data_IF_948747319127
#
_entry.id   IF_948747319127
#
_cell.length_a   1.000
_cell.length_b   1.000
_cell.length_c   1.000
_cell.angle_alpha   90.00
_cell.angle_beta   90.00
_cell.angle_gamma   90.00
#
_symmetry.space_group_name_H-M   'P 1'
#
loop_
_entity.id
_entity.type
_entity.pdbx_description
1 polymer ?
#
# COMPACT_ATOMS: atom_id res chain seq x y z
N UNK A 1 17.61 -6.37 24.30
CA UNK A 1 17.59 -5.09 23.20
C UNK A 1 16.91 -4.21 24.31
N UNK A 2 15.42 -3.38 24.44
CA UNK A 2 14.67 -2.74 24.98
C UNK A 2 15.01 -2.12 25.88
N UNK A 3 16.10 -2.77 27.04
CA UNK A 3 16.61 -2.32 28.30
C UNK A 3 17.90 -1.73 28.06
N UNK A 4 18.63 -2.16 26.63
CA UNK A 4 19.41 -1.82 26.11
C UNK A 4 19.57 -0.20 25.50
N UNK A 5 18.27 -0.29 24.79
CA UNK A 5 18.11 1.10 23.67
C UNK A 5 17.84 2.21 24.91
N UNK A 6 16.94 2.14 25.72
CA UNK A 6 15.79 2.53 26.63
C UNK A 6 16.11 1.92 28.39
N UNK A 7 17.70 2.41 29.02
CA UNK A 7 17.74 2.07 30.32
C UNK A 7 16.84 2.17 31.31
N UNK A 8 16.00 3.34 31.23
CA UNK A 8 14.66 3.68 31.94
C UNK A 8 13.72 2.82 32.12
N UNK A 9 13.85 1.96 31.08
CA UNK A 9 13.18 0.90 31.48
C UNK A 9 13.39 -0.69 32.38
N UNK A 10 14.96 -0.52 32.71
CA UNK A 10 15.50 -1.62 33.35
C UNK A 10 14.97 -2.06 34.50
N UNK A 11 13.95 -1.60 35.59
CA UNK A 11 12.72 -2.31 36.59
C UNK A 11 11.74 -1.83 35.88
N UNK A 12 11.44 -1.81 34.63
CA UNK A 12 9.77 -1.76 34.63
C UNK A 12 9.90 -3.52 34.14
N UNK A 13 8.41 -4.17 34.78
CA UNK A 13 8.07 -5.45 34.29
C UNK A 13 7.06 -5.65 33.28
N UNK A 14 7.66 -7.02 32.26
CA UNK A 14 6.84 -6.86 31.79
C UNK A 14 5.57 -7.75 32.24
N UNK A 15 4.56 -6.94 32.28
CA UNK A 15 2.94 -8.01 32.55
C UNK A 15 2.07 -8.74 31.52
N UNK A 16 2.73 -8.55 30.56
CA UNK A 16 1.85 -9.30 28.79
C UNK A 16 2.72 -8.99 27.66
N UNK A 17 2.89 -9.89 27.03
CA UNK A 17 3.59 -10.23 26.03
C UNK A 17 2.76 -10.99 24.80
N UNK A 18 2.00 -10.80 23.68
CA UNK A 18 1.68 -11.67 22.74
C UNK A 18 2.76 -11.56 21.18
N UNK A 19 2.88 -12.36 21.44
CA UNK A 19 3.48 -12.88 19.35
C UNK A 19 2.76 -13.27 18.52
N UNK A 20 1.89 -12.72 17.74
CA UNK A 20 1.26 -13.35 16.62
C UNK A 20 1.86 -13.19 15.14
N UNK A 21 2.13 -15.23 15.30
CA UNK A 21 2.95 -15.12 13.70
C UNK A 21 1.54 -15.71 12.78
N UNK A 22 1.43 -14.67 12.22
CA UNK A 22 0.30 -15.49 10.66
C UNK A 22 0.59 -15.48 9.48
N UNK A 23 -0.14 -16.05 8.73
CA UNK A 23 0.21 -16.04 7.00
C UNK A 23 -0.77 -15.32 6.65
N UNK A 24 -1.37 -14.31 7.50
CA UNK A 24 -2.36 -13.63 6.57
C UNK A 24 -1.60 -12.29 6.66
N UNK A 25 -0.06 -11.74 6.51
CA UNK A 25 0.20 -10.45 5.81
C UNK A 25 0.80 -10.71 4.55
N UNK A 26 0.30 -9.86 4.17
CA UNK A 26 0.32 -9.74 2.23
C UNK A 26 2.18 -9.62 1.59
N UNK A 27 2.22 -10.45 1.22
CA UNK A 27 3.78 -10.54 0.50
C UNK A 27 3.71 -9.63 -0.85
N UNK A 28 4.93 -8.84 -1.13
CA UNK A 28 4.62 -8.37 -2.36
C UNK A 28 6.27 -8.87 -2.93
N UNK A 29 6.22 -10.16 -3.42
CA UNK A 29 7.19 -10.73 -4.60
C UNK A 29 7.87 -10.13 -5.45
N UNK A 30 9.06 -9.88 -6.08
CA UNK A 30 9.78 -9.18 -7.00
C UNK A 30 8.84 -9.68 -8.34
N UNK A 31 8.55 -9.06 -9.20
CA UNK A 31 7.90 -9.87 -10.38
C UNK A 31 6.14 -9.67 -10.20
N UNK A 32 5.63 -10.18 -9.05
CA UNK A 32 4.04 -10.24 -8.75
C UNK A 32 3.22 -9.11 -9.03
N UNK A 33 3.53 -8.16 -9.12
CA UNK A 33 3.14 -6.90 -9.81
C UNK A 33 1.74 -7.16 -10.57
N UNK A 34 2.01 -8.03 -11.72
CA UNK A 34 1.05 -8.29 -13.46
C UNK A 34 -0.14 -9.69 -12.50
N UNK A 35 0.85 -10.31 -11.29
CA UNK A 35 -0.62 -11.38 -10.94
C UNK A 35 -1.81 -10.39 -9.74
N UNK A 36 -1.53 -9.35 -9.90
CA UNK A 36 -2.40 -9.03 -8.93
C UNK A 36 -3.78 -8.45 -9.76
N UNK A 37 -4.99 -8.30 -8.39
CA UNK A 37 -5.75 -8.08 -9.57
C UNK A 37 -6.36 -6.63 -9.31
N UNK A 38 -6.66 -5.46 -10.45
CA UNK A 38 -6.34 -4.82 -10.48
C UNK A 38 -8.08 -4.12 -9.92
N UNK A 39 -8.32 -2.93 -9.80
CA UNK A 39 -9.30 -1.94 -8.69
C UNK A 39 -10.45 -2.45 -9.43
N UNK A 40 -10.60 -2.44 -11.13
CA UNK A 40 -11.47 -2.45 -12.18
C UNK A 40 -11.59 -4.18 -11.95
N UNK A 41 -12.73 -4.33 -12.09
CA UNK A 41 -13.11 -6.18 -12.54
C UNK A 41 -14.14 -5.77 -13.62
N UNK A 42 -14.18 -7.25 -14.11
CA UNK A 42 -15.48 -7.35 -15.73
C UNK A 42 -16.68 -6.62 -15.00
N UNK A 43 -16.89 -7.26 -14.05
CA UNK A 43 -18.33 -6.70 -13.51
C UNK A 43 -18.34 -4.86 -13.27
N UNK A 44 -19.13 -4.23 -13.67
CA UNK A 44 -18.94 -2.46 -13.45
C UNK A 44 -19.38 -2.15 -12.32
N UNK A 45 -20.33 -3.13 -11.40
CA UNK A 45 -21.05 -2.89 -10.20
C UNK A 45 -19.41 -3.40 -9.15
N UNK A 46 -18.86 -4.16 -9.42
CA UNK A 46 -17.97 -5.07 -8.45
C UNK A 46 -16.09 -4.13 -8.77
N UNK A 47 -16.11 -3.55 -7.62
CA UNK A 47 -14.71 -3.21 -7.50
C UNK A 47 -13.79 -3.64 -6.64
N UNK A 48 -12.43 -3.43 -6.61
CA UNK A 48 -11.72 -4.81 -5.63
C UNK A 48 -10.90 -3.39 -5.01
N UNK A 49 -10.62 -3.30 -3.69
CA UNK A 49 -9.62 -1.98 -2.70
C UNK A 49 -8.75 -3.72 -2.02
N UNK A 50 -7.86 -2.86 -1.17
CA UNK A 50 -7.10 -3.53 -0.21
C UNK A 50 -5.49 -3.89 -0.76
N UNK A 51 -4.87 -4.52 0.17
CA UNK A 51 -3.17 -4.55 0.22
C UNK A 51 -2.84 -5.28 -0.86
N UNK A 52 -3.62 -6.31 -1.58
CA UNK A 52 -3.42 -7.19 -2.98
C UNK A 52 -3.60 -6.39 -3.51
N UNK A 53 -4.24 -5.65 -3.72
CA UNK A 53 -4.61 -4.81 -5.52
C UNK A 53 -3.47 -3.95 -5.87
N UNK A 54 -3.40 -4.41 -7.35
CA UNK A 54 -2.36 -3.48 -8.16
C UNK A 54 -2.88 -2.23 -8.15
N UNK A 55 -2.08 -1.48 -7.48
CA UNK A 55 -1.78 0.40 -7.35
C UNK A 55 -0.63 0.74 -8.39
N UNK A 56 -1.03 1.47 -9.14
CA UNK A 56 0.37 2.50 -9.47
C UNK A 56 1.00 3.09 -8.83
N UNK A 57 0.46 3.71 -7.66
CA UNK A 57 1.01 4.74 -7.26
C UNK A 57 2.12 4.03 -6.02
N UNK A 58 3.03 4.82 -5.27
CA UNK A 58 4.06 4.20 -5.21
C UNK A 58 3.89 4.15 -3.42
N UNK A 59 2.71 3.03 -2.97
CA UNK A 59 2.18 3.11 -1.66
C UNK A 59 2.27 1.51 -1.44
N UNK A 60 2.24 1.55 -0.37
CA UNK A 60 2.90 -0.12 0.69
C UNK A 60 1.51 0.03 2.18
N UNK A 61 1.66 -1.56 1.99
CA UNK A 61 1.04 -1.58 3.48
C UNK A 61 -0.48 -0.79 3.58
N UNK A 62 -1.15 -0.89 4.76
CA UNK A 62 -2.13 0.14 5.11
C UNK A 62 -2.11 1.43 4.30
N UNK A 63 -1.41 1.81 3.66
CA UNK A 63 -1.57 3.06 2.45
C UNK A 63 -1.74 2.71 1.45
N UNK A 64 -1.31 1.57 0.65
CA UNK A 64 -2.06 1.12 -0.14
C UNK A 64 -3.56 0.38 -0.62
N UNK A 65 -3.84 -0.15 0.77
CA UNK A 65 -4.98 -0.51 1.01
C UNK A 65 -6.05 0.86 1.22
N UNK A 66 -5.77 1.59 1.98
CA UNK A 66 -6.64 3.46 1.86
C UNK A 66 -6.76 3.77 0.39
N UNK A 67 -5.15 3.96 -0.44
CA UNK A 67 -5.56 4.22 -1.33
C UNK A 67 -6.29 3.65 -2.45
N UNK A 68 -5.66 2.37 -2.57
CA UNK A 68 -6.46 1.06 -3.64
C UNK A 68 -8.20 1.76 -3.37
N UNK A 69 -8.64 1.87 -1.79
CA UNK A 69 -10.19 2.17 -1.43
C UNK A 69 -10.62 3.12 -2.28
N UNK A 70 -9.89 4.54 -1.99
CA UNK A 70 -10.03 5.83 -2.89
C UNK A 70 -9.97 5.33 -4.48
N UNK A 71 -9.30 4.75 -4.93
CA UNK A 71 -9.65 3.88 -6.21
C UNK A 71 -10.58 3.37 -6.71
N UNK A 72 -11.59 2.45 -5.85
CA UNK A 72 -12.31 1.39 -5.98
C UNK A 72 -13.81 2.54 -5.84
N UNK A 73 -13.58 3.62 -5.01
CA UNK A 73 -14.43 4.18 -4.76
C UNK A 73 -14.91 5.10 -5.78
N UNK A 74 -13.89 5.95 -6.25
CA UNK A 74 -13.66 6.65 -7.52
C UNK A 74 -14.15 5.87 -8.77
N UNK A 75 -13.78 4.47 -9.14
CA UNK A 75 -14.20 3.71 -10.14
C UNK A 75 -15.87 3.77 -9.86
N UNK A 76 -16.73 3.30 -9.14
CA UNK A 76 -18.14 3.32 -8.81
C UNK A 76 -18.64 4.82 -8.68
N UNK A 77 -18.09 6.07 -8.45
CA UNK A 77 -18.38 7.40 -8.48
C UNK A 77 -18.27 7.65 -9.63
N UNK A 78 -17.48 7.80 -10.69
CA UNK A 78 -17.13 7.94 -12.05
C UNK A 78 -18.54 7.46 -12.89
N UNK A 79 -18.61 6.28 -13.10
CA UNK A 79 -20.00 5.24 -13.25
C UNK A 79 -21.11 5.97 -13.16
N UNK A 80 -21.03 7.19 -12.53
CA UNK A 80 -22.71 7.83 -12.26
C UNK A 80 -22.75 9.18 -11.66
N UNK A 81 -21.61 9.65 -12.46
CA UNK A 81 -21.29 10.88 -12.98
C UNK A 81 -21.05 11.92 -11.60
N UNK A 82 -20.72 11.27 -10.33
CA UNK A 82 -20.24 11.71 -9.04
C UNK A 82 -18.79 11.84 -8.73
N UNK A 83 -18.61 13.32 -8.92
CA UNK A 83 -16.89 13.66 -8.60
C UNK A 83 -16.23 12.59 -7.69
N UNK A 84 -15.20 12.49 -7.65
CA UNK A 84 -14.43 11.15 -6.52
C UNK A 84 -13.52 11.85 -6.28
N UNK A 85 -12.84 11.69 -5.14
CA UNK A 85 -11.28 12.26 -4.52
C UNK A 85 -10.16 11.86 -4.84
N UNK A 86 -9.58 13.10 -5.04
CA UNK A 86 -8.29 13.89 -5.79
C UNK A 86 -7.30 12.58 -5.13
N UNK A 87 -6.65 11.93 -5.41
CA UNK A 87 -5.40 11.31 -4.59
C UNK A 87 -4.00 11.85 -5.24
N UNK A 88 -3.47 12.21 -4.02
CA UNK A 88 -1.81 12.98 -4.43
C UNK A 88 -0.49 12.36 -4.32
N UNK A 89 0.14 12.32 -4.75
CA UNK A 89 1.44 11.35 -4.72
C UNK A 89 2.78 12.36 -4.49
N UNK A 90 3.70 11.63 -4.36
CA UNK A 90 5.25 11.87 -4.98
C UNK A 90 5.08 11.32 -5.84
N UNK A 91 6.38 11.95 -6.86
CA UNK A 91 6.47 11.53 -8.35
C UNK A 91 6.86 10.30 -8.78
N UNK A 92 6.30 9.01 -9.61
CA UNK A 92 6.32 8.24 -10.21
C UNK A 92 7.84 7.78 -10.65
N UNK A 93 8.43 8.59 -11.04
CA UNK A 93 9.79 8.78 -11.57
C UNK A 93 10.96 9.94 -10.89
N UNK A 94 12.22 9.50 -10.98
CA UNK A 94 13.20 10.54 -10.25
C UNK A 94 13.06 12.04 -11.14
N UNK A 95 13.29 12.96 -10.01
CA UNK A 95 13.12 14.48 -10.84
C UNK A 95 14.29 14.69 -12.08
N UNK A 96 15.27 14.21 -11.86
CA UNK A 96 16.26 14.32 -12.27
C UNK A 96 16.49 13.48 -13.72
N UNK A 97 16.41 14.05 -14.88
CA UNK A 97 16.06 13.30 -16.09
C UNK A 97 17.15 12.80 -16.87
N UNK A 98 18.72 13.22 -16.45
CA UNK A 98 20.05 12.73 -16.28
C UNK A 98 20.22 10.77 -15.53
N UNK A 99 19.73 11.34 -14.05
CA UNK A 99 19.53 10.26 -13.62
C UNK A 99 18.67 8.90 -13.93
N UNK A 100 17.17 9.52 -14.26
CA UNK A 100 16.36 8.55 -15.06
C UNK A 100 16.97 7.79 -16.23
N UNK A 101 17.68 8.62 -17.18
CA UNK A 101 18.35 7.87 -18.52
C UNK A 101 19.11 6.92 -17.68
N UNK A 102 19.87 7.08 -16.68
CA UNK A 102 21.34 6.17 -16.59
C UNK A 102 20.65 5.04 -16.08
N UNK A 103 19.69 5.00 -15.17
CA UNK A 103 18.42 4.04 -14.03
C UNK A 103 17.66 3.26 -15.15
N UNK A 104 17.87 3.43 -16.51
CA UNK A 104 17.16 2.32 -17.35
C UNK A 104 18.19 2.04 -18.28
N UNK A 105 19.32 1.97 -18.12
CA UNK A 105 20.34 1.28 -18.72
C UNK A 105 20.51 0.00 -17.79
#
# INVERSE_FOLDING_TARGET
KLREIYPETREARIIDSRHEWRSDCPLFPVGGYLRRPAVRTPDPRVTLAGDAVRCGLPVALMERAATTGFLAANALLADRGVRGQVLWTVPRAGRSRALRLLAGV
#
